data_IF_858928493998
#
_entry.id   IF_858928493998
#
_cell.length_a   1.000
_cell.length_b   1.000
_cell.length_c   1.000
_cell.angle_alpha   90.00
_cell.angle_beta   90.00
_cell.angle_gamma   90.00
#
_symmetry.space_group_name_H-M   'P 1'
#
loop_
_entity.id
_entity.type
_entity.pdbx_description
1 polymer ?
#
# COMPACT_ATOMS: atom_id res chain seq x y z
N UNK A 1 -54.14 -43.36 29.39
CA UNK A 1 -54.07 -42.27 30.10
C UNK A 1 -54.46 -40.90 28.81
N UNK A 2 -55.13 -40.39 29.25
CA UNK A 2 -55.93 -39.24 28.54
C UNK A 2 -54.13 -37.84 28.77
N UNK A 3 -53.88 -37.39 27.59
CA UNK A 3 -52.87 -36.25 27.86
C UNK A 3 -53.58 -35.14 28.02
N UNK A 4 -52.99 -34.29 29.11
CA UNK A 4 -53.83 -32.84 29.12
C UNK A 4 -53.61 -32.15 28.16
N UNK A 5 -54.61 -31.14 27.91
CA UNK A 5 -54.19 -30.47 26.66
C UNK A 5 -53.78 -29.13 26.74
N UNK A 6 -53.03 -29.33 27.80
CA UNK A 6 -51.46 -28.38 28.33
C UNK A 6 -50.89 -28.88 27.69
N UNK A 7 -50.36 -30.15 27.78
CA UNK A 7 -49.02 -31.08 27.62
C UNK A 7 -48.73 -30.84 25.83
N UNK A 8 -50.13 -31.27 24.90
CA UNK A 8 -50.43 -30.96 23.74
C UNK A 8 -49.90 -29.80 22.96
N UNK A 9 -50.20 -29.06 24.08
CA UNK A 9 -49.89 -27.50 23.52
C UNK A 9 -48.35 -27.25 23.36
N UNK A 10 -48.12 -27.73 24.74
CA UNK A 10 -46.35 -27.66 24.55
C UNK A 10 -45.57 -28.45 24.01
N UNK A 11 -46.29 -29.64 23.49
CA UNK A 11 -45.29 -30.44 22.97
C UNK A 11 -45.31 -29.93 21.09
N UNK A 12 -46.44 -29.24 20.99
CA UNK A 12 -46.21 -28.38 19.28
C UNK A 12 -45.43 -27.14 19.21
N UNK A 13 -45.40 -26.76 20.45
CA UNK A 13 -44.78 -25.56 20.85
C UNK A 13 -43.34 -25.87 20.55
N UNK A 14 -42.96 -26.79 21.25
CA UNK A 14 -41.38 -27.35 21.01
C UNK A 14 -40.81 -28.08 19.89
N UNK A 15 -42.33 -29.00 19.30
CA UNK A 15 -42.03 -29.49 17.91
C UNK A 15 -41.94 -28.37 16.56
N UNK A 16 -42.48 -26.92 16.91
CA UNK A 16 -42.23 -25.67 15.90
C UNK A 16 -40.94 -25.29 16.22
N UNK A 17 -40.33 -25.02 17.82
CA UNK A 17 -38.94 -24.79 17.98
C UNK A 17 -37.45 -25.51 17.48
N UNK A 18 -37.96 -26.75 17.53
CA UNK A 18 -36.98 -27.43 17.03
C UNK A 18 -36.75 -27.86 15.75
N UNK A 19 -38.00 -27.35 14.93
CA UNK A 19 -37.80 -26.84 13.55
C UNK A 19 -37.21 -25.89 13.19
N UNK A 20 -37.34 -24.83 13.71
CA UNK A 20 -37.09 -23.46 13.95
C UNK A 20 -35.38 -23.49 13.98
N UNK A 21 -34.55 -23.94 14.83
CA UNK A 21 -33.13 -24.25 15.55
C UNK A 21 -32.47 -25.34 14.46
N UNK A 22 -33.40 -25.79 13.36
CA UNK A 22 -32.15 -26.63 12.47
C UNK A 22 -31.52 -25.30 11.36
N UNK A 23 -30.20 -24.98 12.03
CA UNK A 23 -29.25 -24.50 11.45
C UNK A 23 -28.86 -24.23 10.03
N UNK A 24 -29.20 -24.33 9.11
CA UNK A 24 -28.82 -24.69 8.08
C UNK A 24 -27.47 -24.63 7.07
N UNK A 25 -27.01 -25.61 8.00
CA UNK A 25 -25.58 -25.97 7.56
C UNK A 25 -24.99 -25.90 6.15
N UNK A 26 -26.33 -25.88 4.99
CA UNK A 26 -26.16 -25.26 3.62
C UNK A 26 -25.75 -23.96 3.42
N UNK A 27 -26.37 -23.29 4.24
CA UNK A 27 -26.20 -21.26 4.38
C UNK A 27 -25.32 -21.43 5.00
N UNK A 28 -25.22 -22.03 6.22
CA UNK A 28 -23.58 -21.64 6.66
C UNK A 28 -22.38 -21.80 5.99
N UNK A 29 -22.55 -22.80 4.79
CA UNK A 29 -20.90 -23.98 4.18
C UNK A 29 -21.41 -22.25 3.08
N UNK A 30 -22.11 -21.70 2.57
CA UNK A 30 -22.47 -20.71 1.63
C UNK A 30 -21.63 -19.33 2.23
N UNK A 31 -21.74 -18.97 2.64
CA UNK A 31 -21.53 -17.90 3.76
C UNK A 31 -19.70 -18.19 3.61
N UNK A 32 -19.63 -18.83 4.25
CA UNK A 32 -18.39 -19.53 4.89
C UNK A 32 -17.36 -19.63 3.08
N UNK A 33 -17.87 -20.19 1.94
CA UNK A 33 -17.05 -20.17 0.71
C UNK A 33 -17.17 -18.73 0.33
N UNK A 34 -18.35 -18.02 0.80
CA UNK A 34 -17.83 -16.54 0.04
C UNK A 34 -16.89 -15.84 0.69
N UNK A 35 -16.73 -16.28 2.32
CA UNK A 35 -16.08 -15.50 2.84
C UNK A 35 -15.02 -15.81 2.65
N UNK A 36 -13.99 -17.07 2.41
CA UNK A 36 -12.45 -17.63 2.10
C UNK A 36 -12.30 -17.09 0.91
N UNK A 37 -13.25 -16.76 -0.09
CA UNK A 37 -13.26 -16.83 -1.51
C UNK A 37 -12.27 -15.03 -1.60
N UNK A 38 -13.38 -14.15 -0.77
CA UNK A 38 -13.09 -12.90 -0.70
C UNK A 38 -11.85 -13.15 -0.24
N UNK A 39 -11.14 -13.98 1.07
CA UNK A 39 -10.02 -13.03 1.84
C UNK A 39 -9.15 -13.81 0.52
N UNK A 40 -9.61 -14.71 -0.37
CA UNK A 40 -8.50 -15.18 -1.19
C UNK A 40 -7.85 -14.16 -2.27
N UNK A 41 -9.08 -13.79 -2.83
CA UNK A 41 -8.64 -12.50 -3.49
C UNK A 41 -8.59 -11.37 -2.86
N UNK A 42 -8.44 -10.86 -2.08
CA UNK A 42 -7.76 -9.33 -1.28
C UNK A 42 -7.09 -10.13 -0.46
N UNK A 43 -6.29 -11.26 -0.73
CA UNK A 43 -4.74 -11.35 -0.39
C UNK A 43 -3.93 -10.75 -1.22
N UNK A 44 -4.06 -9.02 -1.32
CA UNK A 44 -2.72 -8.36 -1.37
C UNK A 44 -1.78 -9.27 -0.87
N UNK A 45 -0.46 -8.87 -1.74
CA UNK A 45 0.82 -9.16 -1.11
C UNK A 45 1.13 -7.69 -0.28
N UNK A 46 0.57 -8.56 0.89
CA UNK A 46 1.80 -7.66 1.84
C UNK A 46 2.88 -8.25 1.84
N UNK A 47 3.85 -7.79 1.69
CA UNK A 47 5.06 -8.04 1.59
C UNK A 47 5.56 -7.85 3.26
N UNK A 48 5.30 -8.65 4.57
CA UNK A 48 5.54 -8.44 5.37
C UNK A 48 7.03 -8.33 5.51
N UNK A 49 7.73 -7.44 5.48
CA UNK A 49 9.08 -7.71 6.07
C UNK A 49 9.32 -8.13 7.08
N UNK A 50 9.92 -9.43 7.32
CA UNK A 50 9.86 -10.69 8.33
C UNK A 50 10.75 -9.72 9.42
N UNK A 51 10.23 -8.93 10.22
CA UNK A 51 10.65 -8.59 11.60
C UNK A 51 11.61 -10.08 12.07
N UNK A 52 13.34 -9.88 11.57
CA UNK A 52 14.18 -10.70 12.40
C UNK A 52 14.41 -10.18 13.77
N UNK A 53 13.47 -11.16 14.70
CA UNK A 53 13.48 -10.88 15.55
C UNK A 53 14.81 -10.85 17.01
N UNK A 54 15.52 -11.31 15.58
CA UNK A 54 17.57 -11.78 16.73
C UNK A 54 18.06 -9.91 16.53
N UNK A 55 17.42 -8.51 15.77
CA UNK A 55 17.82 -7.72 15.39
C UNK A 55 17.05 -7.19 16.75
N UNK A 56 17.80 -6.56 17.89
CA UNK A 56 17.61 -5.64 19.36
C UNK A 56 17.76 -4.00 18.27
N UNK A 57 17.09 -3.63 18.17
CA UNK A 57 17.56 -2.34 17.67
C UNK A 57 17.72 -1.05 18.59
N UNK A 58 18.97 -0.73 18.44
CA UNK A 58 19.44 0.44 19.14
C UNK A 58 18.12 1.54 19.94
N UNK A 59 18.05 2.09 20.92
CA UNK A 59 17.29 2.56 21.16
C UNK A 59 17.43 4.24 20.90
N UNK A 60 17.07 4.71 19.79
CA UNK A 60 17.11 5.89 18.80
C UNK A 60 16.63 6.77 19.82
N UNK A 61 17.07 7.38 21.00
CA UNK A 61 16.73 9.04 21.64
C UNK A 61 16.60 9.77 20.77
N UNK A 62 16.09 10.57 19.43
CA UNK A 62 16.02 10.96 18.55
C UNK A 62 14.45 11.44 18.39
N UNK A 63 14.17 12.55 19.41
CA UNK A 63 12.89 13.46 19.23
C UNK A 63 12.44 13.35 18.29
N UNK A 64 13.02 13.42 16.84
CA UNK A 64 12.63 14.18 15.67
C UNK A 64 10.90 12.70 15.30
N UNK A 65 10.13 13.41 15.36
CA UNK A 65 9.10 12.98 14.46
C UNK A 65 9.61 12.52 13.27
N UNK A 66 9.49 10.89 12.90
CA UNK A 66 8.92 10.85 11.21
C UNK A 66 8.82 11.54 10.50
N UNK A 67 9.69 12.75 9.79
CA UNK A 67 9.13 12.94 8.41
C UNK A 67 8.45 12.08 7.65
N UNK A 68 7.30 12.06 6.94
CA UNK A 68 6.72 11.28 6.14
C UNK A 68 7.97 11.80 4.91
N UNK A 69 8.13 10.44 4.82
CA UNK A 69 9.52 11.01 3.56
C UNK A 69 8.45 10.17 2.10
N UNK A 70 8.73 11.24 1.27
CA UNK A 70 8.04 10.85 -0.08
C UNK A 70 9.29 9.33 -0.92
N UNK A 71 8.10 8.20 -1.13
CA UNK A 71 9.31 7.56 -1.80
C UNK A 71 9.10 7.01 -3.24
N UNK A 72 10.09 7.62 -3.86
CA UNK A 72 10.10 6.84 -5.38
C UNK A 72 11.05 5.36 -5.89
N UNK A 73 9.96 4.63 -6.24
CA UNK A 73 10.41 3.43 -6.29
C UNK A 73 10.64 3.29 -8.72
N UNK A 74 12.15 2.73 -8.93
CA UNK A 74 12.05 2.70 -9.88
C UNK A 74 12.36 1.42 -10.29
N UNK A 75 11.27 0.60 -10.98
CA UNK A 75 11.08 -0.42 -11.34
C UNK A 75 11.59 -1.22 -12.90
N UNK A 76 11.90 -2.05 -13.11
CA UNK A 76 12.49 -2.86 -14.71
C UNK A 76 11.09 -2.14 -15.76
N UNK A 77 9.95 -1.77 -15.33
CA UNK A 77 9.39 -0.99 -16.68
C UNK A 77 8.71 -0.33 -15.98
N UNK A 78 8.93 1.15 -14.95
CA UNK A 78 8.38 2.06 -15.03
C UNK A 78 8.74 2.94 -13.26
N UNK A 79 7.98 3.87 -13.06
CA UNK A 79 8.14 4.65 -12.14
C UNK A 79 6.82 5.03 -11.46
N UNK A 80 7.05 4.15 -9.67
CA UNK A 80 6.16 4.36 -8.76
C UNK A 80 6.33 5.23 -7.55
N UNK A 81 5.41 6.72 -7.41
CA UNK A 81 5.27 7.54 -6.63
C UNK A 81 4.49 6.41 -5.03
N UNK A 82 5.17 6.60 -4.16
CA UNK A 82 4.36 6.26 -2.79
C UNK A 82 3.74 4.69 -3.13
N UNK A 83 3.88 4.14 -3.87
CA UNK A 83 3.36 2.62 -4.89
C UNK A 83 2.50 2.61 -6.09
N UNK A 84 2.19 4.28 -5.85
CA UNK A 84 1.10 4.33 -7.67
C UNK A 84 1.58 4.29 -8.53
N UNK A 85 1.86 3.93 -9.46
CA UNK A 85 2.34 3.87 -10.63
C UNK A 85 2.41 5.41 -11.52
N UNK A 86 2.90 6.07 -11.72
CA UNK A 86 3.48 7.55 -12.02
C UNK A 86 3.38 7.18 -14.17
N UNK A 87 4.18 6.45 -14.10
CA UNK A 87 5.09 6.62 -15.54
C UNK A 87 5.05 4.76 -15.66
N UNK A 88 4.65 3.80 -16.84
CA UNK A 88 4.84 2.95 -17.24
C UNK A 88 5.76 2.93 -18.89
N UNK A 89 6.73 2.06 -18.77
CA UNK A 89 7.23 2.07 -20.26
C UNK A 89 9.04 1.23 -20.42
N UNK A 90 9.41 1.07 -21.42
CA UNK A 90 10.76 0.44 -21.67
C UNK A 90 11.77 1.43 -21.18
N UNK A 91 12.81 1.25 -20.61
CA UNK A 91 14.10 2.30 -20.80
C UNK A 91 14.66 1.81 -21.81
N UNK A 92 14.50 0.98 -22.42
CA UNK A 92 15.54 0.57 -23.86
C UNK A 92 15.43 1.22 -24.79
N UNK A 93 14.67 1.87 -24.86
CA UNK A 93 13.59 2.92 -25.96
C UNK A 93 14.34 3.99 -25.85
N UNK A 94 14.60 4.94 -26.78
CA UNK A 94 14.85 6.48 -26.83
C UNK A 94 14.81 7.25 -26.24
N UNK A 95 15.35 7.73 -25.30
CA UNK A 95 14.78 8.60 -23.83
C UNK A 95 14.04 9.94 -24.47
N UNK A 96 14.43 10.12 -26.16
CA UNK A 96 13.77 11.15 -26.30
C UNK A 96 11.95 11.14 -26.65
N UNK A 97 11.77 9.96 -26.32
CA UNK A 97 10.25 9.05 -26.73
C UNK A 97 9.61 9.01 -25.37
N UNK A 98 10.57 8.75 -24.17
CA UNK A 98 9.47 8.87 -22.46
C UNK A 98 10.26 9.75 -21.91
N UNK A 99 10.76 10.21 -22.06
CA UNK A 99 11.89 11.13 -20.63
C UNK A 99 10.60 12.54 -20.69
N UNK A 100 10.01 12.75 -22.06
CA UNK A 100 8.97 14.15 -22.20
C UNK A 100 8.06 13.98 -21.12
N UNK A 101 7.07 12.54 -21.31
CA UNK A 101 5.68 11.60 -20.65
C UNK A 101 6.49 11.64 -19.22
N UNK A 102 7.19 11.09 -19.21
CA UNK A 102 7.80 10.78 -17.43
C UNK A 102 7.89 12.32 -16.82
N UNK A 103 8.99 13.17 -17.41
CA UNK A 103 8.72 14.39 -16.69
C UNK A 103 7.12 14.97 -16.67
N UNK A 104 6.25 15.10 -17.69
CA UNK A 104 5.07 15.60 -17.09
C UNK A 104 4.46 14.84 -15.80
N UNK A 105 4.73 13.75 -16.40
CA UNK A 105 3.91 12.87 -15.11
C UNK A 105 4.53 12.70 -13.29
N UNK A 106 5.50 12.42 -13.55
CA UNK A 106 6.36 12.91 -12.42
C UNK A 106 6.15 14.10 -11.51
N UNK A 107 6.69 15.38 -12.19
CA UNK A 107 6.49 16.67 -11.61
C UNK A 107 5.24 16.82 -11.24
N UNK A 108 4.44 16.33 -12.15
CA UNK A 108 2.59 16.68 -12.13
C UNK A 108 2.26 15.95 -10.33
N UNK A 109 2.62 14.49 -10.43
CA UNK A 109 2.39 13.98 -8.99
C UNK A 109 3.31 14.48 -7.60
N UNK A 110 4.39 14.50 -7.91
CA UNK A 110 4.97 15.46 -6.92
C UNK A 110 4.77 16.86 -6.46
N UNK A 111 3.98 17.54 -7.67
CA UNK A 111 3.55 19.24 -7.25
C UNK A 111 2.10 18.46 -6.44
N UNK A 112 1.27 17.48 -6.63
CA UNK A 112 0.16 17.45 -6.15
C UNK A 112 0.86 16.94 -4.65
N UNK A 113 1.72 15.85 -4.43
CA UNK A 113 1.74 15.27 -3.45
C UNK A 113 2.54 17.24 -2.22
N UNK A 114 2.95 17.64 -2.50
CA UNK A 114 3.92 19.01 -2.50
C UNK A 114 2.36 20.04 -1.83
N UNK A 115 1.60 20.19 -2.74
CA UNK A 115 -0.01 20.82 -2.33
C UNK A 115 -0.59 20.65 -1.10
N UNK A 116 -0.51 19.22 -0.96
CA UNK A 116 -1.38 18.40 -0.01
C UNK A 116 -0.60 18.36 1.27
N UNK A 117 0.75 18.38 1.25
CA UNK A 117 1.36 18.29 2.37
C UNK A 117 1.33 19.54 3.43
N UNK A 118 1.83 19.19 4.74
CA UNK A 118 1.95 20.81 5.79
C UNK A 118 2.99 21.49 5.23
N UNK A 119 2.91 22.56 5.26
CA UNK A 119 3.92 23.86 4.82
C UNK A 119 5.11 23.74 5.12
N UNK A 120 6.32 23.82 3.98
CA UNK A 120 7.16 24.18 4.55
C UNK A 120 7.90 25.02 5.82
N UNK A 121 8.66 23.63 6.84
CA UNK A 121 9.29 24.88 7.83
C UNK A 121 10.87 25.24 7.23
N UNK A 122 11.20 26.28 7.84
CA UNK A 122 12.36 27.31 7.86
C UNK A 122 13.26 26.82 7.09
N UNK A 123 14.02 25.60 7.89
CA UNK A 123 14.94 24.79 7.49
C UNK A 123 14.50 23.95 6.31
N UNK A 124 13.59 23.46 5.54
CA UNK A 124 12.93 22.96 4.63
C UNK A 124 12.82 23.60 3.45
N UNK A 125 12.41 24.99 3.53
CA UNK A 125 12.45 25.92 3.16
C UNK A 125 13.77 26.19 1.94
N UNK A 126 15.49 25.96 3.10
CA UNK A 126 16.64 25.77 2.62
C UNK A 126 17.12 24.43 1.59
N UNK A 127 16.48 23.39 2.48
CA UNK A 127 16.65 22.31 2.06
C UNK A 127 15.98 21.30 0.57
N UNK A 128 14.44 21.94 1.00
CA UNK A 128 13.63 21.50 -0.01
C UNK A 128 13.01 20.28 1.05
N UNK A 129 12.29 19.21 0.31
CA UNK A 129 11.21 18.08 1.07
C UNK A 129 12.25 17.30 0.51
N UNK A 130 12.50 16.38 1.61
CA UNK A 130 12.68 14.99 1.47
C UNK A 130 12.22 13.96 0.66
N UNK A 131 12.83 13.23 -0.03
CA UNK A 131 12.42 12.23 -0.94
C UNK A 131 13.41 11.08 -1.14
N UNK A 132 13.01 9.95 -0.84
CA UNK A 132 14.10 8.87 -1.22
C UNK A 132 13.14 7.93 -2.35
N UNK A 133 14.57 7.97 -3.06
CA UNK A 133 14.63 7.36 -4.01
C UNK A 133 15.03 5.60 -3.80
N UNK A 134 14.50 4.41 -5.07
CA UNK A 134 14.44 3.44 -4.09
C UNK A 134 14.67 2.82 -5.75
N UNK A 135 15.82 2.16 -6.21
CA UNK A 135 15.93 1.93 -7.34
C UNK A 135 16.46 -0.03 -7.29
N UNK A 136 16.09 -0.61 -8.05
CA UNK A 136 17.53 -1.95 -8.46
C UNK A 136 18.61 -1.74 -8.96
N UNK A 137 19.61 -2.59 -8.86
CA UNK A 137 21.27 -2.20 -9.31
C UNK A 137 21.09 -2.12 -10.56
N UNK A 138 20.05 -2.67 -11.64
CA UNK A 138 20.12 -2.99 -12.50
C UNK A 138 19.57 -1.65 -13.51
N UNK A 139 19.00 -0.46 -12.75
CA UNK A 139 18.62 0.76 -13.65
C UNK A 139 19.91 1.48 -13.73
N UNK A 140 19.93 2.22 -15.28
CA UNK A 140 20.96 2.67 -15.41
C UNK A 140 20.94 3.91 -14.98
N UNK A 141 22.56 4.22 -14.48
CA UNK A 141 22.78 5.49 -13.74
C UNK A 141 22.53 6.48 -14.91
N UNK A 142 22.47 6.57 -15.90
CA UNK A 142 21.78 8.11 -16.71
C UNK A 142 20.33 8.63 -16.37
N UNK A 143 19.75 7.34 -16.60
CA UNK A 143 18.01 7.36 -15.85
C UNK A 143 18.03 8.08 -14.68
N UNK A 144 18.67 7.25 -13.50
CA UNK A 144 18.34 7.69 -12.27
C UNK A 144 18.88 9.26 -12.15
N UNK A 145 20.20 9.66 -12.69
CA UNK A 145 20.47 11.13 -13.12
C UNK A 145 19.60 12.29 -13.69
N UNK A 146 18.76 11.32 -14.58
CA UNK A 146 17.41 12.13 -15.24
C UNK A 146 16.52 12.44 -14.10
N UNK A 147 16.14 11.34 -13.28
CA UNK A 147 15.08 11.51 -12.45
C UNK A 147 15.54 12.39 -11.28
N UNK A 148 16.52 12.24 -10.73
CA UNK A 148 16.90 13.41 -9.75
C UNK A 148 17.18 14.75 -10.37
N UNK A 149 17.07 14.71 -11.42
CA UNK A 149 16.98 16.51 -11.96
C UNK A 149 15.53 16.96 -12.19
N UNK A 150 14.76 16.08 -12.25
CA UNK A 150 13.11 16.13 -12.30
C UNK A 150 12.92 16.57 -11.03
N UNK A 151 13.22 15.92 -9.89
CA UNK A 151 12.44 15.94 -8.63
C UNK A 151 13.46 16.98 -8.18
N UNK A 152 14.78 17.33 -8.55
CA UNK A 152 15.27 19.18 -7.72
C UNK A 152 14.67 19.65 -8.10
N UNK A 153 14.11 19.95 -9.81
CA UNK A 153 12.88 20.55 -10.27
C UNK A 153 11.97 21.15 -9.57
N UNK A 154 11.42 20.11 -8.74
CA UNK A 154 10.22 20.30 -8.23
C UNK A 154 10.60 21.15 -6.25
N UNK A 155 9.51 20.89 -5.35
CA UNK A 155 9.92 21.18 -3.59
C UNK A 155 11.01 20.38 -3.08
N UNK A 156 10.98 18.94 -4.00
CA UNK A 156 11.63 17.83 -3.74
C UNK A 156 13.26 17.85 -3.93
N UNK A 157 13.98 18.25 -2.83
CA UNK A 157 15.40 18.59 -3.19
C UNK A 157 16.34 17.92 -2.32
N UNK A 158 15.70 17.56 -1.21
CA UNK A 158 16.68 16.47 0.13
C UNK A 158 16.27 14.78 -0.76
N UNK A 159 17.39 14.59 -1.48
CA UNK A 159 17.72 13.60 -2.41
C UNK A 159 17.61 12.63 -1.25
N UNK A 160 17.35 11.18 -1.02
CA UNK A 160 17.83 10.14 -0.74
C UNK A 160 18.61 9.11 -1.35
N UNK A 161 19.16 8.22 -1.75
CA UNK A 161 19.07 7.02 -2.44
C UNK A 161 19.17 5.48 -1.86
N UNK A 162 18.10 5.34 -2.29
CA UNK A 162 18.62 3.55 -1.55
C UNK A 162 18.32 2.41 -2.78
N UNK A 163 19.28 1.76 -2.79
CA UNK A 163 19.53 0.55 -3.61
C UNK A 163 19.08 -1.01 -3.05
N UNK A 164 18.22 -1.41 -3.64
CA UNK A 164 17.93 -3.21 -3.38
C UNK A 164 19.10 -3.89 -3.79
N UNK A 165 19.46 -4.84 -3.69
CA UNK A 165 20.33 -5.81 -4.02
C UNK A 165 19.50 -7.09 -4.13
#
# INVERSE_FOLDING_TARGET
MKMSFRAKRLERQNQRLAQASKLNLVALMDIFTILVFFLMVNQSEVKVLQSNKDISLPRSVSEQLPTEKVMLTITANGVLVQGKPVWQGDWQQDSSLWLPALDEALSAELNYLASRAAPLSDEQQQTGRALTILGDASVPYALLRKLMAICAATEYRDLSLAVET
#
